data_IF_121230645673
#
_entry.id   IF_121230645673
#
_cell.length_a   1.000
_cell.length_b   1.000
_cell.length_c   1.000
_cell.angle_alpha   90.00
_cell.angle_beta   90.00
_cell.angle_gamma   90.00
#
_symmetry.space_group_name_H-M   'P 1'
#
loop_
_entity.id
_entity.type
_entity.pdbx_description
1 polymer ?
#
# COMPACT_ATOMS: atom_id res chain seq x y z
N UNK A 1 -8.58 6.84 -14.09
CA UNK A 1 -9.08 7.73 -13.63
C UNK A 1 -7.64 7.64 -12.90
N UNK A 2 -6.60 8.64 -12.49
CA UNK A 2 -5.73 8.07 -11.51
C UNK A 2 -5.47 8.62 -10.12
N UNK A 3 -5.75 7.91 -8.88
CA UNK A 3 -6.24 7.67 -7.82
C UNK A 3 -4.54 7.34 -6.78
N UNK A 4 -4.31 8.24 -5.79
CA UNK A 4 -3.47 8.05 -4.62
C UNK A 4 -4.19 7.15 -3.32
N UNK A 5 -3.73 6.38 -3.21
CA UNK A 5 -3.99 6.09 -1.83
C UNK A 5 -2.49 6.42 -0.56
N UNK A 6 -3.19 7.38 0.23
CA UNK A 6 -1.95 7.34 1.09
C UNK A 6 -2.55 6.65 2.45
N UNK A 7 -1.27 5.76 3.02
CA UNK A 7 -1.65 4.80 4.49
C UNK A 7 -0.87 4.67 5.36
N UNK A 8 -1.19 4.65 6.23
CA UNK A 8 0.18 4.02 7.61
C UNK A 8 0.28 2.35 7.29
N UNK A 9 -0.41 1.65 6.67
CA UNK A 9 0.39 0.16 6.56
C UNK A 9 -0.80 -0.17 5.04
N UNK A 10 -0.18 -0.75 4.57
CA UNK A 10 0.00 -2.01 3.59
C UNK A 10 0.57 -3.08 3.85
N UNK A 11 0.17 -4.38 2.51
CA UNK A 11 1.22 -5.11 2.46
C UNK A 11 2.66 -5.44 2.52
N UNK A 12 3.38 -6.20 3.41
CA UNK A 12 2.80 -7.47 4.10
C UNK A 12 1.91 -6.90 5.31
N UNK A 13 1.87 -6.04 5.94
CA UNK A 13 1.26 -6.04 7.18
C UNK A 13 0.23 -6.63 7.17
N UNK A 14 -0.54 -7.40 8.70
CA UNK A 14 -1.46 -7.94 8.49
C UNK A 14 -2.44 -7.39 9.60
N UNK A 15 -2.95 -6.52 9.25
CA UNK A 15 -3.99 -5.43 10.05
C UNK A 15 -4.88 -5.17 9.10
N UNK A 16 -6.37 -4.65 10.08
CA UNK A 16 -7.60 -4.14 9.13
C UNK A 16 -7.20 -3.36 8.12
N UNK A 17 -6.37 -2.56 8.13
CA UNK A 17 -6.02 -1.07 7.24
C UNK A 17 -5.00 -1.65 6.48
N UNK A 18 -4.19 -1.93 6.66
CA UNK A 18 -3.15 -2.99 5.17
C UNK A 18 -4.28 -3.60 4.56
N UNK A 19 -5.58 -4.77 4.63
CA UNK A 19 -6.24 -5.05 4.03
C UNK A 19 -7.12 -4.51 3.36
N UNK A 20 -7.86 -3.32 3.84
CA UNK A 20 -8.45 -2.43 3.48
C UNK A 20 -8.02 -1.48 1.98
N UNK A 21 -6.51 -0.92 2.48
CA UNK A 21 -5.81 -0.61 1.54
C UNK A 21 -6.00 -1.35 0.24
N UNK A 22 -5.46 -2.72 0.35
CA UNK A 22 -5.44 -3.34 -0.79
C UNK A 22 -6.67 -4.04 -1.40
N UNK A 23 -7.85 -4.36 -0.84
CA UNK A 23 -8.83 -4.40 -1.20
C UNK A 23 -9.27 -3.08 -2.15
N UNK A 24 -9.09 -2.04 -1.69
CA UNK A 24 -9.66 -0.92 -1.95
C UNK A 24 -8.66 -0.72 -3.24
N UNK A 25 -7.41 -0.77 -3.82
CA UNK A 25 -6.41 -0.79 -4.66
C UNK A 25 -7.58 -1.84 -5.77
N UNK A 26 -7.17 -2.96 -5.22
CA UNK A 26 -8.17 -4.12 -6.36
C UNK A 26 -9.33 -3.84 -6.65
N UNK A 27 -10.35 -3.11 -6.48
CA UNK A 27 -11.32 -2.39 -6.61
C UNK A 27 -11.23 -1.41 -7.82
N UNK A 28 -10.35 -0.35 -7.18
CA UNK A 28 -9.96 0.79 -8.50
C UNK A 28 -9.10 0.10 -9.93
N UNK A 29 -8.41 -0.64 -9.57
CA UNK A 29 -7.73 -1.38 -10.92
C UNK A 29 -9.10 -2.23 -11.85
N UNK A 30 -10.00 -2.53 -10.72
CA UNK A 30 -11.33 -3.81 -11.76
C UNK A 30 -12.61 -2.67 -12.55
N UNK A 31 -12.31 -1.55 -11.53
CA UNK A 31 -12.89 -0.21 -12.55
C UNK A 31 -12.33 0.77 -13.89
N UNK A 32 -10.68 0.20 -13.83
CA UNK A 32 -10.15 0.94 -14.81
C UNK A 32 -9.63 1.95 -14.10
N UNK A 33 -9.33 1.84 -12.69
CA UNK A 33 -8.80 3.42 -12.39
C UNK A 33 -7.12 2.71 -12.66
N UNK A 34 -6.03 3.95 -12.18
CA UNK A 34 -4.60 3.23 -12.23
C UNK A 34 -4.12 3.94 -10.46
N UNK A 35 -4.45 2.81 -9.43
CA UNK A 35 -3.83 3.44 -8.42
C UNK A 35 -2.63 3.62 -7.83
N UNK A 36 -2.07 4.22 -7.15
CA UNK A 36 -0.43 4.12 -6.63
C UNK A 36 -0.72 4.52 -5.19
N UNK A 37 -0.23 3.33 -3.95
CA UNK A 37 -0.36 3.36 -3.22
C UNK A 37 1.48 4.17 -2.56
N UNK A 38 0.64 4.64 -1.22
CA UNK A 38 2.21 5.71 -0.60
C UNK A 38 2.05 4.83 1.08
N UNK A 39 3.01 4.26 1.53
CA UNK A 39 3.20 3.46 2.72
C UNK A 39 4.34 3.50 3.37
N UNK A 40 4.51 3.62 4.70
CA UNK A 40 5.67 2.90 5.02
C UNK A 40 6.86 2.19 4.44
N UNK A 41 8.06 2.25 4.59
CA UNK A 41 9.04 1.42 4.36
C UNK A 41 8.93 0.18 5.33
N UNK A 42 9.23 -1.01 4.88
CA UNK A 42 8.74 -2.18 5.81
C UNK A 42 9.88 -2.05 6.85
N UNK A 43 10.74 -3.09 7.37
CA UNK A 43 11.32 -3.41 8.40
C UNK A 43 12.56 -4.16 7.35
N UNK A 44 13.47 -3.58 8.09
CA UNK A 44 14.86 -4.25 7.02
C UNK A 44 14.77 -5.87 7.28
N UNK A 45 14.97 -6.19 5.77
CA UNK A 45 14.96 -7.94 5.43
C UNK A 45 13.79 -8.84 5.26
N UNK A 46 12.25 -7.37 5.40
CA UNK A 46 10.87 -8.38 5.03
C UNK A 46 10.89 -7.71 3.73
N UNK A 47 10.45 -8.99 3.00
CA UNK A 47 10.03 -8.42 1.26
C UNK A 47 8.77 -8.23 1.27
N UNK A 48 8.61 -7.45 0.25
CA UNK A 48 7.33 -6.83 -0.14
C UNK A 48 7.02 -7.45 -1.43
N UNK A 49 5.24 -7.93 -1.57
CA UNK A 49 5.08 -8.62 -2.95
C UNK A 49 5.06 -7.62 -3.66
N UNK A 50 5.88 -7.58 -4.93
CA UNK A 50 5.72 -7.02 -5.94
C UNK A 50 4.92 -7.19 -7.20
N UNK A 51 3.91 -7.80 -6.86
CA UNK A 51 2.75 -8.44 -8.02
C UNK A 51 1.73 -7.58 -7.33
N UNK A 52 1.35 -6.76 -6.55
CA UNK A 52 0.14 -5.93 -6.09
C UNK A 52 -0.55 -5.27 -6.76
N UNK A 53 -1.74 -5.21 -6.60
CA UNK A 53 -2.48 -4.20 -7.64
C UNK A 53 -2.20 -3.09 -8.15
N UNK A 54 -1.78 -2.96 -7.74
CA UNK A 54 -1.13 -1.07 -7.31
C UNK A 54 0.43 -0.93 -6.89
N UNK A 55 1.18 -0.21 -8.59
CA UNK A 55 2.33 0.24 -7.78
C UNK A 55 2.21 0.27 -6.21
N UNK A 56 3.44 0.23 -5.18
CA UNK A 56 3.80 0.95 -4.16
C UNK A 56 5.06 1.76 -3.95
N UNK A 57 4.94 2.90 -3.34
CA UNK A 57 6.31 4.29 -3.01
C UNK A 57 5.95 3.68 -1.38
N UNK A 58 7.15 3.41 -0.98
CA UNK A 58 7.84 3.71 0.51
C UNK A 58 8.59 4.45 0.82
N UNK A 59 7.89 5.29 1.67
CA UNK A 59 8.41 6.32 2.19
C UNK A 59 9.23 6.02 4.23
N UNK A 60 10.06 6.80 3.94
CA UNK A 60 10.63 6.45 5.48
C UNK A 60 9.47 6.69 6.61
N UNK A 61 9.20 5.92 7.77
CA UNK A 61 8.54 6.36 9.13
C UNK A 61 9.49 6.84 10.49
N UNK A 62 8.76 8.03 10.57
CA UNK A 62 9.07 8.88 11.85
C UNK A 62 8.54 8.00 13.12
N UNK A 63 9.83 7.30 14.15
CA UNK A 63 9.43 7.34 15.48
C UNK A 63 8.48 7.93 15.86
N UNK A 64 7.01 7.80 16.28
CA UNK A 64 6.09 8.59 17.43
C UNK A 64 7.01 8.49 18.74
N UNK A 65 7.30 9.02 19.36
CA UNK A 65 7.91 9.17 20.89
C UNK A 65 6.53 9.16 21.70
#
# INVERSE_FOLDING_TARGET
MRVVIVTESYPPDVNGVAHCALQTARHLVRRGHHPLVIAPAPPPGVRVPTDGPAPVVSIPSLPVS
#
